data_IF_021925465226
#
_entry.id   IF_021925465226
#
_cell.length_a   1.000
_cell.length_b   1.000
_cell.length_c   1.000
_cell.angle_alpha   90.00
_cell.angle_beta   90.00
_cell.angle_gamma   90.00
#
_symmetry.space_group_name_H-M   'P 1'
#
loop_
_entity.id
_entity.type
_entity.pdbx_description
1 polymer ?
#
# COMPACT_ATOMS: atom_id res chain seq x y z
N UNK A 1 14.51 12.03 -9.80
CA UNK A 1 15.16 12.57 -8.59
C UNK A 1 13.88 11.91 -7.64
N UNK A 2 12.39 12.36 -8.20
CA UNK A 2 11.34 12.39 -7.71
C UNK A 2 11.15 10.80 -7.09
N UNK A 3 11.17 9.94 -7.97
CA UNK A 3 10.96 8.20 -8.05
C UNK A 3 11.80 8.14 -6.77
N UNK A 4 13.23 8.79 -6.38
CA UNK A 4 13.78 8.13 -4.83
C UNK A 4 13.42 8.91 -3.86
N UNK A 5 13.05 9.73 -4.00
CA UNK A 5 12.11 10.65 -2.64
C UNK A 5 10.84 9.87 -2.39
N UNK A 6 9.78 9.59 -3.47
CA UNK A 6 8.89 8.47 -3.04
C UNK A 6 9.62 7.44 -2.91
N UNK A 7 10.57 6.51 -3.28
CA UNK A 7 11.07 5.29 -2.55
C UNK A 7 11.71 5.12 -1.28
N UNK A 8 11.76 6.76 -0.76
CA UNK A 8 12.30 7.11 0.51
C UNK A 8 11.35 7.37 1.72
N UNK A 9 10.15 8.00 1.07
CA UNK A 9 8.72 7.70 1.82
C UNK A 9 8.16 6.62 1.85
N UNK A 10 8.41 6.02 0.50
CA UNK A 10 7.35 4.30 0.55
C UNK A 10 7.89 3.47 2.06
N UNK A 11 9.67 3.26 1.79
CA UNK A 11 10.41 3.09 2.83
C UNK A 11 9.72 3.17 4.46
N UNK A 12 9.62 4.74 4.61
CA UNK A 12 8.74 4.93 5.92
C UNK A 12 7.51 4.15 6.32
N UNK A 13 6.74 4.08 4.94
CA UNK A 13 5.19 3.97 5.33
C UNK A 13 5.37 2.11 5.17
N UNK A 14 5.86 1.46 4.53
CA UNK A 14 6.15 0.21 3.98
C UNK A 14 5.78 -1.03 5.14
N UNK A 15 6.41 -0.60 6.28
CA UNK A 15 6.23 -1.43 7.51
C UNK A 15 4.44 -1.62 7.75
N UNK A 16 4.56 -0.42 7.60
CA UNK A 16 2.35 -0.46 8.46
C UNK A 16 1.79 -0.45 6.93
N UNK A 17 2.09 -0.84 5.69
CA UNK A 17 0.86 -0.90 4.84
C UNK A 17 1.43 -1.82 4.36
N UNK A 18 2.50 -2.90 4.56
CA UNK A 18 3.07 -4.80 4.51
C UNK A 18 1.88 -5.01 5.48
N UNK A 19 1.79 -4.62 6.82
CA UNK A 19 1.65 -5.52 7.67
C UNK A 19 0.02 -5.26 7.65
N UNK A 20 -0.76 -4.22 7.84
CA UNK A 20 -2.17 -4.33 7.29
C UNK A 20 -2.65 -4.88 5.73
N UNK A 21 -1.85 -4.80 4.90
CA UNK A 21 -2.36 -5.70 3.89
C UNK A 21 -2.26 -7.47 3.74
N UNK A 22 -1.13 -7.72 4.72
CA UNK A 22 -0.89 -8.94 5.14
C UNK A 22 -2.09 -9.65 6.06
N UNK A 23 -2.60 -8.57 6.89
CA UNK A 23 -3.48 -8.98 8.39
C UNK A 23 -4.67 -9.41 7.39
N UNK A 24 -4.96 -8.21 6.65
CA UNK A 24 -6.37 -8.64 5.77
C UNK A 24 -6.21 -9.57 5.21
N UNK A 25 -5.21 -9.92 4.39
CA UNK A 25 -5.22 -11.49 3.28
C UNK A 25 -5.48 -12.54 4.55
N UNK A 26 -4.44 -12.91 5.43
CA UNK A 26 -4.64 -13.77 6.41
C UNK A 26 -6.58 -13.94 7.20
N UNK A 27 -7.04 -12.87 7.61
CA UNK A 27 -8.04 -12.70 8.19
C UNK A 27 -8.97 -12.77 7.08
N UNK A 28 -8.82 -12.86 5.54
CA UNK A 28 -10.00 -13.79 4.72
C UNK A 28 -9.56 -15.14 4.38
N UNK A 29 -8.78 -15.59 4.89
CA UNK A 29 -8.64 -16.84 4.79
C UNK A 29 -7.43 -17.13 3.69
N UNK A 30 -6.56 -16.58 3.10
CA UNK A 30 -5.47 -16.57 2.05
C UNK A 30 -6.04 -17.07 0.79
N UNK A 31 -7.16 -16.34 0.18
CA UNK A 31 -7.72 -16.05 -1.08
C UNK A 31 -6.26 -16.29 -2.26
N UNK A 32 -6.30 -16.92 -2.94
CA UNK A 32 -5.70 -17.35 -4.12
C UNK A 32 -6.58 -16.86 -5.61
N UNK A 33 -5.91 -16.60 -6.71
CA UNK A 33 -6.18 -15.94 -7.90
C UNK A 33 -7.52 -17.51 -8.66
N UNK A 34 -7.34 -18.77 -7.61
CA UNK A 34 -7.97 -19.96 -8.37
C UNK A 34 -9.06 -19.76 -6.85
N UNK A 35 -9.25 -19.50 -6.01
CA UNK A 35 -10.18 -19.48 -4.82
C UNK A 35 -11.74 -18.26 -5.84
N UNK A 36 -12.75 -19.23 -5.34
CA UNK A 36 -14.04 -18.80 -6.13
C UNK A 36 -14.41 -17.85 -5.40
N UNK A 37 -13.80 -17.29 -4.06
CA UNK A 37 -14.35 -15.77 -2.84
C UNK A 37 -13.29 -14.57 -4.07
N UNK A 38 -12.80 -15.17 -4.85
CA UNK A 38 -11.32 -14.02 -5.00
C UNK A 38 -12.02 -12.52 -5.49
N UNK A 39 -12.70 -12.64 -5.91
CA UNK A 39 -13.41 -11.13 -6.83
C UNK A 39 -14.31 -10.60 -5.94
N UNK A 40 -14.95 -11.54 -4.70
CA UNK A 40 -15.72 -10.73 -3.71
C UNK A 40 -14.55 -10.34 -2.61
N UNK A 41 -13.48 -11.20 -2.68
CA UNK A 41 -12.40 -10.96 -1.60
C UNK A 41 -11.69 -9.14 -2.06
N UNK A 42 -11.56 -9.28 -3.49
CA UNK A 42 -10.91 -8.21 -4.41
C UNK A 42 -11.21 -7.07 -3.86
N UNK A 43 -12.65 -6.91 -4.14
CA UNK A 43 -13.40 -5.90 -3.92
C UNK A 43 -13.74 -5.67 -2.20
N UNK A 44 -13.94 -6.22 -1.57
CA UNK A 44 -13.56 -6.05 0.32
C UNK A 44 -12.25 -5.28 0.24
N UNK A 45 -11.08 -5.88 -0.09
CA UNK A 45 -9.86 -5.86 0.27
C UNK A 45 -9.16 -4.26 -0.48
N UNK A 46 -10.04 -3.94 -1.55
CA UNK A 46 -9.57 -2.87 -2.21
C UNK A 46 -10.01 -1.74 -1.23
N UNK A 47 -11.26 -1.88 -1.15
CA UNK A 47 -11.98 -0.76 -0.27
C UNK A 47 -11.64 -0.40 1.14
N UNK A 48 -11.04 -1.69 2.08
CA UNK A 48 -10.75 -2.06 2.98
C UNK A 48 -9.21 -0.69 3.19
N UNK A 49 -8.53 -1.64 1.98
CA UNK A 49 -6.77 -0.95 1.98
C UNK A 49 -7.00 0.32 1.97
N UNK A 50 -7.88 1.02 0.93
CA UNK A 50 -8.41 2.28 0.29
C UNK A 50 -8.22 3.23 1.52
N UNK A 51 -9.28 2.50 2.49
CA UNK A 51 -9.60 3.00 4.08
C UNK A 51 -7.98 3.25 4.76
N UNK A 52 -7.64 2.48 5.06
CA UNK A 52 -6.50 2.37 5.80
C UNK A 52 -5.35 2.66 5.14
N UNK A 53 -5.42 2.84 3.73
CA UNK A 53 -4.06 4.18 3.64
C UNK A 53 -5.07 5.53 3.58
N UNK A 54 -5.77 5.93 3.52
CA UNK A 54 -5.80 6.93 4.26
C UNK A 54 -5.82 7.41 5.67
N UNK A 55 -5.65 6.54 6.55
CA UNK A 55 -5.80 6.55 7.49
C UNK A 55 -4.34 6.58 8.00
N UNK A 56 -2.95 5.74 7.50
CA UNK A 56 -1.52 5.66 7.99
C UNK A 56 -1.44 6.77 6.92
N UNK A 57 -1.42 7.76 6.33
CA UNK A 57 -1.28 9.39 5.37
C UNK A 57 -1.85 9.86 6.24
N UNK A 58 -2.77 9.87 6.60
CA UNK A 58 -3.26 11.37 7.54
C UNK A 58 -2.45 10.84 9.23
N UNK A 59 -2.00 10.24 9.80
CA UNK A 59 -1.22 9.54 10.87
C UNK A 59 0.05 10.57 10.26
N UNK A 60 0.66 10.01 9.45
CA UNK A 60 1.98 9.83 9.03
C UNK A 60 2.22 11.62 8.86
N UNK A 61 1.15 12.36 7.95
CA UNK A 61 0.36 13.77 7.62
C UNK A 61 0.72 14.71 9.23
N UNK A 62 0.04 13.83 10.31
CA UNK A 62 0.28 15.09 11.42
C UNK A 62 1.35 15.22 11.96
N UNK A 63 1.94 13.36 12.03
CA UNK A 63 3.28 12.71 12.55
C UNK A 63 4.47 13.61 12.51
N UNK A 64 4.45 13.97 10.52
CA UNK A 64 6.03 14.31 10.04
C UNK A 64 5.36 15.67 9.37
N UNK A 65 4.88 16.91 9.77
CA UNK A 65 4.63 18.39 9.13
C UNK A 65 5.57 18.63 8.34
N UNK A 66 6.55 18.78 9.50
CA UNK A 66 8.20 19.38 9.18
C UNK A 66 9.22 18.74 8.29
N UNK A 67 8.89 16.88 7.74
CA UNK A 67 9.19 16.26 6.50
C UNK A 67 8.50 16.90 5.06
N UNK A 68 7.54 17.56 5.33
CA UNK A 68 6.74 17.54 3.76
C UNK A 68 7.36 18.80 3.29
N UNK A 69 7.85 19.30 3.64
CA UNK A 69 9.49 20.48 2.62
C UNK A 69 10.16 20.16 2.29
N UNK A 70 10.74 18.42 2.50
CA UNK A 70 11.68 18.06 1.97
C UNK A 70 11.49 17.41 0.22
N UNK A 71 10.12 17.18 0.42
CA UNK A 71 9.29 16.79 -1.07
C UNK A 71 8.97 17.93 -1.69
N UNK A 72 8.42 19.00 -1.07
CA UNK A 72 8.01 19.68 -2.01
C UNK A 72 9.07 20.62 -2.50
N UNK A 73 10.49 20.34 -2.09
CA UNK A 73 11.59 20.84 -3.10
C UNK A 73 11.95 20.13 -3.89
N UNK A 74 11.36 18.79 -4.74
CA UNK A 74 11.86 18.10 -5.40
C UNK A 74 10.17 17.77 -6.33
N UNK A 75 9.59 19.14 -5.72
CA UNK A 75 8.01 19.30 -7.18
C UNK A 75 7.00 18.37 -6.53
N UNK A 76 7.10 17.52 -5.76
CA UNK A 76 5.96 16.52 -5.46
C UNK A 76 5.28 17.35 -4.51
N UNK A 77 3.83 16.81 -5.15
CA UNK A 77 2.73 17.45 -4.30
C UNK A 77 1.98 16.12 -3.18
N UNK A 78 1.79 17.24 -2.47
CA UNK A 78 1.37 15.70 -0.85
C UNK A 78 0.54 14.22 -1.65
N UNK A 79 -0.28 15.01 -2.58
CA UNK A 79 -1.51 13.86 -3.01
C UNK A 79 -1.04 12.90 -4.26
N UNK A 80 0.19 13.67 -4.72
CA UNK A 80 1.30 12.17 -5.71
C UNK A 80 2.22 12.02 -4.88
N UNK A 81 2.66 12.04 -3.58
CA UNK A 81 3.19 10.82 -2.93
C UNK A 81 2.32 10.43 -2.27
N UNK A 82 1.35 10.66 -1.77
CA UNK A 82 -0.03 9.93 -1.22
C UNK A 82 -0.42 8.90 -2.01
N UNK A 83 -0.80 8.76 -3.40
CA UNK A 83 -1.25 8.07 -4.79
C UNK A 83 0.00 7.76 -4.57
N UNK A 84 0.99 7.69 -5.31
CA UNK A 84 2.26 6.76 -5.40
C UNK A 84 2.82 5.87 -4.75
N UNK A 85 2.36 6.71 -3.12
CA UNK A 85 2.68 5.36 -2.31
C UNK A 85 1.45 4.08 -2.23
N UNK A 86 0.31 4.26 -2.51
CA UNK A 86 -0.54 3.51 -2.37
C UNK A 86 -0.14 2.59 -3.82
N UNK A 87 0.18 2.92 -5.27
CA UNK A 87 0.00 2.50 -6.12
C UNK A 87 0.98 1.43 -5.98
N UNK A 88 2.72 1.77 -5.25
CA UNK A 88 3.47 0.99 -4.68
C UNK A 88 3.02 -0.09 -4.26
N UNK A 89 2.47 0.10 -3.32
CA UNK A 89 1.89 -0.84 -2.39
C UNK A 89 1.25 -1.68 -3.01
N UNK A 90 -0.22 -1.55 -3.69
CA UNK A 90 -0.74 -2.26 -4.28
C UNK A 90 -0.14 -3.12 -5.71
N UNK A 91 1.24 -2.55 -6.19
CA UNK A 91 1.94 -3.75 -7.23
C UNK A 91 2.74 -4.20 -6.19
N UNK A 92 3.42 -4.29 -5.63
CA UNK A 92 3.56 -5.55 -4.63
C UNK A 92 3.19 -6.13 -3.84
N UNK A 93 1.73 -5.76 -3.18
CA UNK A 93 0.31 -7.18 -2.97
C UNK A 93 0.03 -8.04 -4.27
N UNK A 94 -0.19 -7.03 -5.51
CA UNK A 94 -0.64 -8.10 -6.67
C UNK A 94 0.40 -8.67 -6.67
N UNK A 95 1.81 -8.20 -7.24
CA UNK A 95 2.77 -9.48 -7.16
C UNK A 95 3.22 -10.56 -6.34
N UNK A 96 3.14 -10.18 -5.44
CA UNK A 96 2.90 -11.31 -3.95
C UNK A 96 1.65 -12.34 -4.60
N UNK A 97 0.67 -11.54 -4.77
CA UNK A 97 -0.24 -12.55 -4.70
C UNK A 97 -0.20 -13.83 -5.74
N UNK A 98 0.31 -13.02 -6.94
CA UNK A 98 1.01 -13.49 -7.92
C UNK A 98 1.96 -15.02 -7.83
N UNK A 99 2.57 -14.58 -7.16
CA UNK A 99 3.64 -15.47 -6.76
C UNK A 99 3.18 -16.75 -5.72
N UNK A 100 2.09 -16.45 -4.87
CA UNK A 100 1.67 -17.24 -3.95
C UNK A 100 0.67 -17.98 -4.85
N UNK A 101 0.13 -17.35 -5.83
CA UNK A 101 -0.51 -18.54 -7.33
C UNK A 101 -0.09 -19.40 -7.49
N UNK A 102 0.89 -19.39 -7.66
CA UNK A 102 1.70 -20.22 -8.86
C UNK A 102 2.69 -21.24 -7.69
N UNK A 103 2.58 -20.51 -6.79
CA UNK A 103 3.16 -21.96 -5.53
C UNK A 103 1.50 -23.01 -5.42
N UNK A 104 2.22 -24.56 -5.71
CA UNK A 104 1.30 -25.58 -5.63
C UNK A 104 1.27 -25.70 -3.82
N UNK A 105 -0.20 -24.99 -3.48
CA UNK A 105 -0.11 -24.66 -1.86
C UNK A 105 -1.04 -26.22 -1.46
#
# INVERSE_FOLDING_TARGET
MQLRALLILYRQLYPFTVATTLCMWLMAGYPTFSSPDFLSFSTYFFWLRSVAQLLIWLVFRLSNRQGFAFYHHFGLSEIELAVGSYVIDLILFTTWLCLVSLLPL
#
